data_IF_085187263528
#
_entry.id   IF_085187263528
#
_cell.length_a   1.000
_cell.length_b   1.000
_cell.length_c   1.000
_cell.angle_alpha   90.00
_cell.angle_beta   90.00
_cell.angle_gamma   90.00
#
_symmetry.space_group_name_H-M   'P 1'
#
loop_
_entity.id
_entity.type
_entity.pdbx_description
1 polymer ?
#
# COMPACT_ATOMS: atom_id res chain seq x y z
N UNK A 1 14.30 -1.62 10.48
CA UNK A 1 13.16 -0.73 9.51
C UNK A 1 13.63 0.57 10.15
N UNK A 2 14.03 1.84 9.01
CA UNK A 2 14.14 3.20 9.49
C UNK A 2 12.90 3.43 9.40
N UNK A 3 13.17 5.10 10.23
CA UNK A 3 12.01 5.67 11.19
C UNK A 3 11.00 6.10 9.46
N UNK A 4 11.44 6.21 8.09
CA UNK A 4 10.92 6.76 7.03
C UNK A 4 10.29 5.36 6.67
N UNK A 5 10.97 4.53 6.52
CA UNK A 5 10.71 2.78 5.83
C UNK A 5 8.57 2.62 6.59
N UNK A 6 9.40 2.74 8.01
CA UNK A 6 7.86 2.81 8.90
C UNK A 6 6.42 3.50 8.85
N UNK A 7 7.03 4.64 8.09
CA UNK A 7 5.88 6.16 7.97
C UNK A 7 5.60 5.68 6.44
N UNK A 8 6.49 4.87 5.68
CA UNK A 8 5.70 4.55 4.28
C UNK A 8 4.60 3.97 4.59
N UNK A 9 5.33 2.37 5.21
CA UNK A 9 4.33 1.43 5.73
C UNK A 9 3.20 1.78 6.32
N UNK A 10 3.20 2.45 7.18
CA UNK A 10 1.92 3.14 8.07
C UNK A 10 0.61 3.94 6.67
N UNK A 11 1.33 5.23 6.09
CA UNK A 11 0.45 5.55 4.87
C UNK A 11 -0.14 4.09 3.79
N UNK A 12 0.97 3.62 3.10
CA UNK A 12 -0.05 2.62 2.61
C UNK A 12 -0.85 1.73 3.04
N UNK A 13 -0.79 1.18 4.44
CA UNK A 13 -1.72 0.74 4.99
C UNK A 13 -2.89 1.25 5.27
N UNK A 14 -2.86 2.77 5.68
CA UNK A 14 -3.74 3.25 5.78
C UNK A 14 -4.72 3.69 4.53
N UNK A 15 -4.06 3.49 3.19
CA UNK A 15 -4.70 4.27 1.88
C UNK A 15 -5.42 2.65 1.95
N UNK A 16 -4.50 1.34 2.00
CA UNK A 16 -5.22 0.19 1.56
C UNK A 16 -6.41 -0.09 2.19
N UNK A 17 -6.81 0.60 3.52
CA UNK A 17 -7.71 0.48 4.11
C UNK A 17 -8.52 1.13 4.19
N UNK A 18 -8.69 2.27 3.33
CA UNK A 18 -9.73 3.44 2.82
C UNK A 18 -10.12 3.07 1.53
N UNK A 19 -8.79 2.74 0.67
CA UNK A 19 -9.79 2.33 -0.49
C UNK A 19 -10.52 1.05 -0.77
N UNK A 20 -10.09 -0.22 0.06
CA UNK A 20 -11.24 -1.25 0.63
C UNK A 20 -12.47 -0.52 0.74
N UNK A 21 -12.87 0.11 2.42
CA UNK A 21 -13.67 0.90 2.55
C UNK A 21 -14.67 1.11 1.28
N UNK A 22 -13.93 2.34 0.87
CA UNK A 22 -14.67 3.21 -0.66
C UNK A 22 -14.79 2.13 -1.38
N UNK A 23 -14.65 1.35 -1.61
CA UNK A 23 -15.01 0.22 -2.46
C UNK A 23 -16.29 -0.60 -2.02
N UNK A 24 -16.30 -1.00 -0.65
CA UNK A 24 -17.28 -1.42 0.22
C UNK A 24 -18.44 -0.46 -0.19
N UNK A 25 -18.19 1.02 0.72
CA UNK A 25 -19.34 2.28 0.15
C UNK A 25 -20.07 2.34 -1.51
N UNK A 26 -18.94 1.75 -2.08
CA UNK A 26 -19.54 2.55 -3.72
C UNK A 26 -20.31 1.54 -4.12
N UNK A 27 -20.40 0.01 -3.56
CA UNK A 27 -21.05 -1.09 -4.21
C UNK A 27 -22.85 -0.89 -3.54
N UNK A 28 -22.62 0.14 -2.78
CA UNK A 28 -24.79 0.38 -2.27
C UNK A 28 -24.51 1.95 -3.02
N UNK A 29 -23.53 2.78 -3.25
CA UNK A 29 -23.83 3.98 -3.08
C UNK A 29 -22.97 4.38 -5.28
N UNK A 30 -23.49 3.65 -6.06
CA UNK A 30 -22.75 3.12 -7.32
C UNK A 30 -22.65 4.52 -8.64
N UNK A 31 -23.47 5.57 -7.45
CA UNK A 31 -23.60 6.49 -8.55
C UNK A 31 -23.26 8.32 -7.97
N UNK A 32 -22.26 7.69 -6.33
CA UNK A 32 -21.72 9.11 -5.61
C UNK A 32 -20.45 9.01 -6.58
N UNK A 33 -20.26 10.58 -7.10
CA UNK A 33 -19.48 11.19 -8.23
C UNK A 33 -18.03 11.49 -7.11
N UNK A 34 -18.38 11.88 -5.85
CA UNK A 34 -17.30 12.01 -5.00
C UNK A 34 -16.69 11.16 -4.85
N UNK A 35 -17.07 10.11 -3.63
CA UNK A 35 -16.72 9.03 -3.61
C UNK A 35 -16.00 7.80 -4.12
N UNK A 36 -16.43 8.06 -5.22
CA UNK A 36 -15.54 7.64 -6.89
C UNK A 36 -14.28 8.51 -7.02
N UNK A 37 -14.10 9.71 -7.06
CA UNK A 37 -13.35 10.52 -7.38
C UNK A 37 -12.25 10.22 -6.19
N UNK A 38 -12.62 9.96 -4.48
CA UNK A 38 -11.88 9.93 -3.50
C UNK A 38 -11.16 8.52 -3.82
N UNK A 39 -12.15 7.29 -3.95
CA UNK A 39 -11.65 6.08 -3.93
C UNK A 39 -10.11 6.07 -5.07
N UNK A 40 -10.43 6.60 -6.49
CA UNK A 40 -9.91 6.87 -7.64
C UNK A 40 -8.16 7.53 -7.10
N UNK A 41 -8.17 8.35 -6.16
CA UNK A 41 -7.03 9.54 -5.93
C UNK A 41 -6.44 8.25 -4.85
N UNK A 42 -7.03 7.39 -3.89
CA UNK A 42 -6.29 6.63 -3.24
C UNK A 42 -5.91 5.81 -3.76
N UNK A 43 -6.25 5.21 -4.83
CA UNK A 43 -5.87 4.20 -5.74
C UNK A 43 -4.71 4.28 -6.34
N UNK A 44 -4.46 5.62 -6.99
CA UNK A 44 -3.44 6.06 -7.51
C UNK A 44 -2.29 6.38 -6.61
N UNK A 45 -2.67 7.02 -5.18
CA UNK A 45 -1.45 7.15 -4.62
C UNK A 45 -1.10 6.37 -3.55
N UNK A 46 -1.35 4.78 -3.80
CA UNK A 46 -0.98 3.42 -2.80
C UNK A 46 -0.30 3.15 -4.61
N UNK A 47 -0.55 3.45 -5.25
CA UNK A 47 0.02 2.89 -6.64
C UNK A 47 1.72 3.55 -6.97
N UNK A 48 1.24 4.84 -6.50
CA UNK A 48 2.93 5.81 -6.61
C UNK A 48 3.71 5.37 -5.22
N UNK A 49 2.62 5.00 -4.26
CA UNK A 49 3.53 4.80 -2.64
C UNK A 49 3.85 3.49 -2.99
N UNK A 50 3.73 2.32 -3.62
CA UNK A 50 4.04 1.26 -3.71
C UNK A 50 5.22 1.39 -4.70
N UNK A 51 5.02 1.88 -5.61
CA UNK A 51 6.58 2.11 -6.64
C UNK A 51 7.71 2.68 -5.86
N UNK A 52 7.42 3.96 -5.40
CA UNK A 52 8.28 4.59 -4.57
C UNK A 52 9.05 3.96 -3.16
N UNK A 53 8.24 3.13 -2.87
CA UNK A 53 8.55 1.69 -1.45
C UNK A 53 9.55 0.91 -2.04
N UNK A 54 9.18 0.51 -3.37
CA UNK A 54 10.02 -1.00 -4.24
C UNK A 54 11.53 -0.42 -4.36
N UNK A 55 11.48 0.79 -4.41
CA UNK A 55 12.70 1.55 -5.36
C UNK A 55 13.14 1.53 -4.20
N UNK A 56 13.33 1.92 -3.12
CA UNK A 56 13.50 2.20 -2.14
C UNK A 56 14.22 0.95 -1.07
N UNK A 57 12.94 0.27 -1.07
CA UNK A 57 13.72 -0.91 0.03
C UNK A 57 13.57 -2.23 -0.07
N UNK A 58 13.26 -2.75 -1.52
CA UNK A 58 12.42 -4.04 -2.18
C UNK A 58 11.06 -4.13 -2.83
N UNK A 59 11.37 -4.97 -2.96
CA UNK A 59 9.96 -5.83 -3.16
C UNK A 59 8.96 -6.28 -1.94
N UNK A 60 7.76 -6.17 -2.56
CA UNK A 60 6.65 -5.71 -1.56
C UNK A 60 5.87 -6.89 -1.91
N UNK A 61 6.00 -7.07 -3.02
CA UNK A 61 5.08 -8.51 -3.33
C UNK A 61 5.43 -9.32 -4.39
N UNK A 62 5.10 -10.73 -4.03
CA UNK A 62 5.79 -11.86 -4.37
C UNK A 62 6.07 -12.11 -6.39
N UNK A 63 4.74 -11.10 -7.13
CA UNK A 63 5.37 -11.45 -8.29
C UNK A 63 6.02 -10.24 -8.91
N UNK A 64 7.02 -10.24 -8.17
CA UNK A 64 7.83 -8.87 -9.00
C UNK A 64 9.32 -9.53 -9.54
N UNK A 65 10.24 -9.06 -10.86
CA UNK A 65 11.04 -9.28 -10.53
C UNK A 65 12.10 -9.27 -9.49
N UNK A 66 12.57 -10.50 -9.17
CA UNK A 66 13.30 -10.40 -7.93
C UNK A 66 15.09 -11.12 -8.37
N UNK A 67 16.10 -9.89 -8.12
CA UNK A 67 17.24 -10.46 -8.07
C UNK A 67 17.77 -11.68 -7.08
N UNK A 68 18.62 -12.55 -7.25
CA UNK A 68 19.00 -13.83 -6.80
C UNK A 68 20.60 -13.11 -5.73
N UNK A 69 20.27 -13.40 -4.66
CA UNK A 69 19.10 -14.43 -3.68
C UNK A 69 17.50 -14.01 -3.81
N UNK A 70 16.28 -14.85 -3.87
CA UNK A 70 15.19 -14.70 -3.57
C UNK A 70 15.02 -13.23 -2.26
N UNK A 71 14.26 -12.02 -2.76
CA UNK A 71 14.27 -11.06 -2.45
C UNK A 71 13.16 -10.74 -1.54
N UNK A 72 12.21 -11.43 -1.33
CA UNK A 72 10.63 -11.53 -0.99
C UNK A 72 10.47 -12.50 0.22
N UNK A 73 10.00 -11.95 1.14
CA UNK A 73 9.89 -10.31 1.92
C UNK A 73 11.22 -10.67 2.84
N UNK A 74 12.54 -9.30 2.59
CA UNK A 74 13.36 -8.96 3.24
C UNK A 74 12.77 -7.97 4.26
N UNK A 75 11.23 -7.60 4.27
CA UNK A 75 11.14 -6.96 5.28
C UNK A 75 10.02 -7.58 6.32
N UNK A 76 10.06 -7.00 7.49
CA UNK A 76 9.39 -7.42 8.44
C UNK A 76 7.76 -7.42 8.01
N UNK A 77 6.97 -8.01 7.51
CA UNK A 77 5.36 -8.04 7.73
C UNK A 77 4.86 -7.29 8.61
N UNK A 78 3.61 -6.52 8.59
CA UNK A 78 3.59 -5.19 9.31
C UNK A 78 3.00 -5.76 10.55
N UNK A 79 2.23 -6.97 10.77
CA UNK A 79 2.16 -7.39 11.95
C UNK A 79 3.21 -7.96 13.36
N UNK A 80 4.40 -8.23 12.33
CA UNK A 80 5.87 -8.20 12.85
C UNK A 80 6.78 -7.10 13.14
N UNK A 81 5.84 -5.71 12.59
CA UNK A 81 6.70 -4.47 13.33
C UNK A 81 5.98 -4.00 14.50
N UNK A 82 7.32 -3.99 15.56
CA UNK A 82 6.77 -3.38 17.02
C UNK A 82 6.77 -1.73 16.51
N UNK A 83 5.29 -1.28 16.36
CA UNK A 83 4.98 0.39 16.53
C UNK A 83 5.46 0.86 17.73
N UNK A 84 6.35 0.92 18.13
CA UNK A 84 6.50 1.77 19.41
C UNK A 84 7.25 3.60 19.33
#
# INVERSE_FOLDING_TARGET
MDREQMRLLKKMMALEFAGIEYNLYLNTHPQDKQALRDHNKIVRELEDLKEYYQETYGPIIAMEDSECPWQYPKTAWPWEIKYR
#
